data_IF_592318213439
#
_entry.id   IF_592318213439
#
_cell.length_a   1.000
_cell.length_b   1.000
_cell.length_c   1.000
_cell.angle_alpha   90.00
_cell.angle_beta   90.00
_cell.angle_gamma   90.00
#
_symmetry.space_group_name_H-M   'P 1'
#
loop_
_entity.id
_entity.type
_entity.pdbx_description
1 polymer ?
#
# COMPACT_ATOMS: atom_id res chain seq x y z
N UNK A 1 8.54 18.34 -0.82
CA UNK A 1 8.91 16.35 -0.62
C UNK A 1 8.08 16.32 -2.50
N UNK A 2 9.45 15.27 -3.51
CA UNK A 2 8.80 15.06 -4.21
C UNK A 2 8.32 13.85 -4.64
N UNK A 3 7.68 13.05 -5.31
CA UNK A 3 6.91 11.92 -5.61
C UNK A 3 7.92 10.35 -4.99
N UNK A 4 7.57 10.16 -4.66
CA UNK A 4 8.41 8.97 -4.17
C UNK A 4 8.20 7.60 -5.42
N UNK A 5 8.69 6.90 -5.85
CA UNK A 5 8.85 5.47 -7.03
C UNK A 5 7.82 4.87 -6.45
N UNK A 6 7.00 4.18 -7.69
CA UNK A 6 5.64 3.51 -7.68
C UNK A 6 5.35 2.71 -6.36
N UNK A 7 6.68 1.91 -6.09
CA UNK A 7 6.58 1.27 -5.36
C UNK A 7 6.91 1.32 -3.62
N UNK A 8 7.32 2.67 -3.39
CA UNK A 8 7.18 3.40 -2.42
C UNK A 8 5.72 4.33 -1.99
N UNK A 9 4.83 4.21 -3.09
CA UNK A 9 4.17 5.34 -3.24
C UNK A 9 3.08 5.33 -2.47
N UNK A 10 2.49 4.17 -2.09
CA UNK A 10 0.96 4.43 -1.21
C UNK A 10 1.66 4.20 -0.17
N UNK A 11 3.59 4.00 0.19
CA UNK A 11 3.65 4.18 1.68
C UNK A 11 3.99 5.65 1.99
N UNK A 12 4.43 6.44 0.98
CA UNK A 12 4.20 7.89 1.09
C UNK A 12 2.95 8.12 1.35
N UNK A 13 1.53 7.87 0.60
CA UNK A 13 0.84 8.48 0.91
C UNK A 13 -0.01 7.94 2.54
N UNK A 14 0.66 6.95 3.03
CA UNK A 14 0.64 6.72 4.74
C UNK A 14 0.97 7.43 5.39
N UNK A 15 1.88 8.53 4.97
CA UNK A 15 2.95 8.97 5.33
C UNK A 15 2.34 10.51 6.03
N UNK A 16 1.30 10.80 4.65
CA UNK A 16 0.47 12.19 5.10
C UNK A 16 -0.48 12.10 5.82
N UNK A 17 -0.81 10.58 6.44
CA UNK A 17 -1.56 10.76 7.18
C UNK A 17 -1.63 10.15 8.83
N UNK A 18 -0.47 9.52 8.90
CA UNK A 18 -0.07 8.95 10.29
C UNK A 18 1.65 9.57 10.39
N UNK A 19 1.50 9.39 11.92
CA UNK A 19 3.38 9.69 12.16
C UNK A 19 4.33 8.86 11.92
N UNK A 20 4.99 9.57 11.31
CA UNK A 20 6.59 9.19 10.01
C UNK A 20 6.99 7.64 10.93
N UNK A 21 7.11 7.78 12.52
CA UNK A 21 7.39 6.48 12.90
C UNK A 21 6.32 5.63 12.58
N UNK A 22 5.02 5.43 12.82
CA UNK A 22 3.98 4.46 12.54
C UNK A 22 3.91 4.29 11.26
N UNK A 23 3.90 4.66 10.18
CA UNK A 23 3.71 4.87 9.24
C UNK A 23 4.96 4.11 7.83
N UNK A 24 5.98 4.39 8.37
CA UNK A 24 6.80 4.07 7.71
C UNK A 24 7.99 3.12 8.47
N UNK A 25 7.49 2.52 9.79
CA UNK A 25 8.82 1.75 10.35
C UNK A 25 7.56 0.45 11.13
N UNK A 26 7.02 1.24 12.10
CA UNK A 26 5.93 0.20 12.50
C UNK A 26 4.90 -0.76 11.76
N UNK A 27 4.53 0.02 10.92
CA UNK A 27 3.62 -0.58 10.29
C UNK A 27 4.40 -2.09 8.93
N UNK A 28 5.46 -1.36 8.53
CA UNK A 28 5.65 -2.35 7.41
C UNK A 28 6.33 -3.24 8.50
N UNK A 29 7.48 -2.97 9.19
CA UNK A 29 7.93 -3.82 10.29
C UNK A 29 7.16 -5.20 11.01
N UNK A 30 5.67 -4.64 11.38
CA UNK A 30 4.72 -5.38 11.68
C UNK A 30 4.80 -6.45 10.66
N UNK A 31 4.39 -5.74 9.52
CA UNK A 31 3.96 -6.59 8.19
C UNK A 31 4.74 -7.94 7.89
N UNK A 32 5.87 -7.64 8.10
CA UNK A 32 7.04 -8.29 7.65
C UNK A 32 7.12 -9.02 8.97
N UNK A 33 6.80 -8.94 10.36
CA UNK A 33 6.76 -10.02 11.12
C UNK A 33 5.93 -11.06 10.82
N UNK A 34 4.31 -10.61 10.56
CA UNK A 34 3.58 -11.37 10.10
C UNK A 34 3.78 -11.98 9.15
N UNK A 35 4.22 -11.84 7.78
CA UNK A 35 5.06 -12.68 6.36
C UNK A 35 5.97 -13.47 7.27
N UNK A 36 6.94 -13.33 8.13
CA UNK A 36 7.80 -14.37 8.35
C UNK A 36 7.20 -15.65 9.34
N UNK A 37 5.85 -15.53 10.44
CA UNK A 37 4.83 -15.70 11.04
C UNK A 37 3.93 -16.67 9.84
N UNK A 38 4.06 -16.29 8.83
CA UNK A 38 2.61 -16.68 7.96
C UNK A 38 3.09 -18.51 7.80
N UNK A 39 3.96 -18.84 7.49
CA UNK A 39 3.96 -20.61 7.22
C UNK A 39 3.38 -21.02 8.82
N UNK A 40 3.53 -20.36 9.62
CA UNK A 40 3.33 -20.99 11.13
C UNK A 40 1.93 -21.16 11.45
N UNK A 41 1.27 -19.98 11.14
CA UNK A 41 0.18 -19.27 11.29
C UNK A 41 -0.79 -20.63 10.44
N UNK A 42 -0.35 -20.71 9.18
CA UNK A 42 -1.65 -21.18 7.61
C UNK A 42 -1.17 -22.81 7.99
N UNK A 43 -1.82 -23.33 8.71
CA UNK A 43 -1.80 -24.86 8.67
C UNK A 43 -2.81 -25.64 7.32
N UNK A 44 -3.10 -24.94 6.87
CA UNK A 44 -3.95 -25.28 5.60
C UNK A 44 -3.20 -26.52 4.73
N UNK A 45 -3.10 -27.86 4.75
CA UNK A 45 -2.90 -29.10 3.95
C UNK A 45 -3.56 -28.79 2.82
N UNK A 46 -3.96 -28.18 2.07
CA UNK A 46 -4.38 -27.51 0.66
C UNK A 46 -4.23 -26.60 -0.14
N UNK A 47 -3.52 -26.67 -1.38
CA UNK A 47 -3.57 -25.07 -1.84
C UNK A 47 -3.72 -24.50 -2.70
N UNK A 48 -5.05 -25.57 -2.96
CA UNK A 48 -6.13 -24.82 -3.84
C UNK A 48 -6.73 -23.20 -3.19
N UNK A 49 -7.16 -22.84 -4.03
CA UNK A 49 -8.06 -21.51 -3.76
C UNK A 49 -9.14 -21.67 -3.09
N UNK A 50 -9.46 -22.89 -3.55
CA UNK A 50 -11.33 -22.77 -3.30
C UNK A 50 -10.91 -23.21 -1.98
N UNK A 51 -10.25 -23.73 -0.90
CA UNK A 51 -10.11 -24.31 0.15
C UNK A 51 -9.23 -23.24 1.06
N UNK A 52 -9.02 -22.06 0.66
CA UNK A 52 -8.10 -21.19 1.29
C UNK A 52 -8.45 -19.92 1.23
N UNK A 53 -10.24 -19.93 1.12
CA UNK A 53 -11.24 -18.70 0.64
C UNK A 53 -10.76 -17.61 1.53
N UNK A 54 -10.83 -17.41 3.11
CA UNK A 54 -10.10 -16.21 3.92
C UNK A 54 -8.87 -15.72 3.72
N UNK A 55 -7.68 -16.17 3.09
CA UNK A 55 -5.89 -16.09 2.99
C UNK A 55 -6.15 -15.27 1.50
N UNK A 56 -7.45 -16.25 0.58
CA UNK A 56 -7.19 -15.74 -0.78
C UNK A 56 -8.26 -14.15 -0.60
N UNK A 57 -9.24 -13.56 0.50
CA UNK A 57 -9.89 -12.86 0.25
C UNK A 57 -9.31 -11.42 1.20
N UNK A 58 -8.11 -11.98 2.56
CA UNK A 58 -7.21 -10.87 2.84
C UNK A 58 -6.33 -10.58 1.65
N UNK A 59 -5.74 -11.42 0.85
CA UNK A 59 -4.63 -10.77 0.19
C UNK A 59 -5.32 -10.00 -0.91
N UNK A 60 -6.65 -10.28 -1.29
CA UNK A 60 -7.27 -9.62 -1.97
C UNK A 60 -7.76 -8.36 -2.21
N UNK A 61 -8.38 -8.17 -0.48
CA UNK A 61 -8.30 -6.68 0.36
C UNK A 61 -7.28 -5.89 0.46
N UNK A 62 -5.69 -6.98 0.60
CA UNK A 62 -4.79 -5.51 0.80
C UNK A 62 -4.17 -5.12 -0.23
N UNK A 63 -4.49 -6.38 -1.69
CA UNK A 63 -4.14 -5.84 -3.03
C UNK A 63 -4.74 -4.39 -3.23
N UNK A 64 -6.21 -4.20 -2.91
CA UNK A 64 -7.10 -3.29 -3.58
C UNK A 64 -7.06 -2.41 -2.99
N UNK A 65 -6.08 -2.13 -1.63
CA UNK A 65 -6.46 -1.04 -0.24
C UNK A 65 -4.52 -0.81 -1.04
N UNK A 66 -4.08 -1.27 -1.32
CA UNK A 66 -2.50 -1.02 -2.10
C UNK A 66 -2.61 -0.30 -3.39
N UNK A 67 -3.52 -0.89 -4.14
CA UNK A 67 -3.87 0.11 -5.73
C UNK A 67 -4.54 1.07 -5.47
N UNK A 68 -5.32 1.26 -4.07
CA UNK A 68 -5.93 2.64 -4.31
C UNK A 68 -5.18 3.90 -3.37
N UNK A 69 -3.91 3.43 -2.83
CA UNK A 69 -3.02 4.07 -2.65
C UNK A 69 -2.26 4.96 -3.02
N UNK A 70 -1.77 3.73 -4.52
CA UNK A 70 -0.93 4.07 -5.12
C UNK A 70 -1.62 5.15 -6.48
N UNK A 71 -2.85 4.70 -6.87
CA UNK A 71 -3.78 5.78 -7.79
C UNK A 71 -4.07 6.83 -7.26
N UNK A 72 -4.18 6.97 -5.69
CA UNK A 72 -4.12 8.29 -4.89
C UNK A 72 -2.78 9.05 -5.16
N UNK A 73 -1.67 8.75 -4.68
CA UNK A 73 -0.72 9.25 -5.21
C UNK A 73 0.27 9.54 -6.71
N UNK A 74 -0.63 8.60 -7.29
CA UNK A 74 -0.23 8.80 -8.69
C UNK A 74 -0.94 10.04 -9.36
N UNK A 75 -1.86 10.17 -9.68
CA UNK A 75 -2.88 10.90 -10.05
C UNK A 75 -3.55 12.31 -9.31
N UNK A 76 -3.49 12.08 -7.80
CA UNK A 76 -3.96 12.98 -6.95
C UNK A 76 -2.80 13.71 -6.07
N UNK A 77 -1.84 13.30 -6.69
CA UNK A 77 -0.34 13.79 -5.83
C UNK A 77 0.18 15.29 -6.53
N UNK A 78 0.26 16.04 -6.73
CA UNK A 78 0.88 17.30 -7.31
C UNK A 78 2.53 18.09 -6.51
N UNK A 79 2.83 18.57 -6.96
CA UNK A 79 3.83 19.41 -6.58
C UNK A 79 3.70 19.58 -4.83
N UNK A 80 4.85 19.09 -4.12
CA UNK A 80 5.41 19.29 -3.37
C UNK A 80 4.39 18.37 -2.41
N UNK A 81 3.85 17.25 -2.97
CA UNK A 81 2.89 16.15 -2.64
C UNK A 81 1.52 16.38 -1.66
N UNK A 82 0.92 18.18 -2.16
CA UNK A 82 0.10 18.32 -2.00
C UNK A 82 -1.17 17.91 -2.72
N UNK A 83 -2.57 17.55 -2.43
CA UNK A 83 -3.53 17.00 -3.23
C UNK A 83 -4.18 18.32 -4.41
N UNK A 84 -4.29 17.57 -5.26
CA UNK A 84 -4.69 18.39 -6.46
C UNK A 84 -5.53 17.57 -7.10
N UNK A 85 -6.86 18.33 -8.05
CA UNK A 85 -7.87 17.40 -8.95
C UNK A 85 -6.92 17.99 -10.60
N UNK A 86 -6.83 16.33 -11.07
CA UNK A 86 -6.23 16.39 -12.13
C UNK A 86 -6.75 16.84 -13.38
N UNK A 87 -7.70 16.66 -13.70
CA UNK A 87 -8.88 17.30 -14.44
C UNK A 87 -8.34 19.38 -14.10
N UNK A 88 -8.67 19.66 -13.01
CA UNK A 88 -8.38 21.04 -13.12
C UNK A 88 -6.74 21.71 -13.40
N UNK A 89 -5.87 20.38 -12.35
CA UNK A 89 -4.64 21.29 -12.55
C UNK A 89 -3.73 20.53 -13.13
N UNK A 90 -4.00 19.39 -13.83
CA UNK A 90 -3.13 18.51 -14.75
C UNK A 90 -2.68 17.09 -13.98
N UNK A 91 -1.78 17.28 -15.06
CA UNK A 91 -1.14 15.72 -14.39
C UNK A 91 0.49 15.83 -13.73
N UNK A 92 1.20 15.23 -13.04
CA UNK A 92 2.56 15.76 -12.68
C UNK A 92 3.26 14.45 -12.33
N UNK A 93 3.87 14.08 -13.18
CA UNK A 93 4.86 12.94 -13.24
C UNK A 93 6.45 13.56 -13.88
N UNK A 94 6.89 13.09 -12.40
CA UNK A 94 8.35 13.98 -12.79
C UNK A 94 9.22 12.66 -13.11
N UNK A 95 10.05 12.57 -13.80
CA UNK A 95 11.06 11.66 -14.65
C UNK A 95 12.04 12.05 -13.88
#
# INVERSE_FOLDING_TARGET
PSKAPWYFLGLQELLTMFHPMVAGVTIPGVGIIVLIFAPYIDRNPSNKPEDRKFATSLMTVHLMFWAVLVMIGSFFRGPGFNFTLPWRDGLFFEL
#
